data_IF_898158031245
#
_entry.id   IF_898158031245
#
_cell.length_a   1.000
_cell.length_b   1.000
_cell.length_c   1.000
_cell.angle_alpha   90.00
_cell.angle_beta   90.00
_cell.angle_gamma   90.00
#
_symmetry.space_group_name_H-M   'P 1'
#
loop_
_entity.id
_entity.type
_entity.pdbx_description
1 polymer ?
#
# COMPACT_ATOMS: atom_id res chain seq x y z
N UNK A 1 -22.88 21.86 2.45
CA UNK A 1 -21.32 22.52 2.81
C UNK A 1 -21.04 23.68 1.57
N UNK A 2 -20.93 25.30 1.79
CA UNK A 2 -20.66 25.80 1.06
C UNK A 2 -19.27 25.49 0.37
N UNK A 3 -18.89 26.31 -1.14
CA UNK A 3 -17.91 25.81 -2.05
C UNK A 3 -16.84 26.19 -1.14
N UNK A 4 -16.53 27.54 -0.30
CA UNK A 4 -15.30 27.63 0.39
C UNK A 4 -15.16 26.83 1.44
N UNK A 5 -16.11 26.28 2.33
CA UNK A 5 -15.65 25.02 3.32
C UNK A 5 -15.40 23.49 2.12
N UNK A 6 -15.32 23.47 1.19
CA UNK A 6 -14.95 22.16 0.43
C UNK A 6 -13.21 22.56 -0.28
N UNK A 7 -13.33 23.81 -0.44
CA UNK A 7 -11.59 23.89 -1.07
C UNK A 7 -11.07 24.06 0.21
N UNK A 8 -11.45 24.61 1.78
CA UNK A 8 -10.62 24.17 2.89
C UNK A 8 -10.11 23.44 3.30
N UNK A 9 -10.98 22.49 3.54
CA UNK A 9 -10.80 20.98 3.52
C UNK A 9 -10.02 20.33 2.58
N UNK A 10 -10.28 20.11 1.34
CA UNK A 10 -9.22 19.81 0.43
C UNK A 10 -8.11 19.79 0.74
N UNK A 11 -7.62 21.35 1.08
CA UNK A 11 -6.14 21.73 1.23
C UNK A 11 -5.35 21.08 2.45
N UNK A 12 -6.12 20.75 3.77
CA UNK A 12 -6.05 19.92 4.68
C UNK A 12 -5.44 18.18 3.92
N UNK A 13 -5.92 17.92 2.72
CA UNK A 13 -5.60 16.50 2.51
C UNK A 13 -3.89 16.88 1.86
N UNK A 14 -3.36 15.86 2.29
CA UNK A 14 -2.17 15.34 1.71
C UNK A 14 -1.77 13.95 1.28
N UNK A 15 -1.33 13.56 0.34
CA UNK A 15 -0.61 12.51 0.00
C UNK A 15 0.24 11.96 0.95
N UNK A 16 0.42 10.91 1.25
CA UNK A 16 1.46 10.50 2.18
C UNK A 16 2.17 9.79 1.37
N UNK A 17 1.86 8.56 0.84
CA UNK A 17 2.37 7.57 -0.45
C UNK A 17 1.75 6.59 -1.31
N UNK A 18 1.99 6.78 -2.41
CA UNK A 18 1.58 5.92 -3.41
C UNK A 18 2.11 4.63 -3.62
N UNK A 19 2.14 3.75 -3.28
CA UNK A 19 2.80 2.03 -3.56
C UNK A 19 2.22 1.32 -4.86
N UNK A 20 3.03 0.33 -5.30
CA UNK A 20 2.43 -0.69 -5.74
C UNK A 20 3.14 -2.21 -5.91
N UNK A 21 2.30 -2.77 -5.22
CA UNK A 21 3.06 -4.60 -4.93
C UNK A 21 2.51 -5.23 -5.58
N UNK A 22 2.99 -6.32 -5.82
CA UNK A 22 2.85 -7.88 -5.99
C UNK A 22 3.31 -8.74 -4.64
N UNK A 23 2.56 -9.29 -3.86
CA UNK A 23 2.93 -9.94 -2.58
C UNK A 23 3.64 -11.51 -3.14
N UNK A 24 3.12 -12.01 -4.88
CA UNK A 24 3.67 -13.34 -4.86
C UNK A 24 4.70 -13.23 -5.60
N UNK A 25 5.85 -12.18 -5.81
CA UNK A 25 7.07 -12.10 -6.37
C UNK A 25 7.91 -12.91 -5.19
N UNK A 26 8.69 -13.11 -5.85
CA UNK A 26 9.92 -13.98 -5.36
C UNK A 26 11.54 -13.23 -5.80
N UNK A 27 12.34 -13.15 -4.69
CA UNK A 27 13.34 -13.04 -4.59
C UNK A 27 14.54 -13.83 -6.03
N UNK A 28 14.98 -13.40 -7.48
CA UNK A 28 15.69 -14.13 -8.19
C UNK A 28 17.37 -13.71 -7.68
N UNK A 29 17.81 -15.00 -7.61
CA UNK A 29 19.30 -14.84 -7.45
C UNK A 29 20.04 -16.45 -6.95
N UNK A 30 21.50 -16.65 -6.75
CA UNK A 30 21.49 -17.87 -6.03
C UNK A 30 21.94 -17.66 -4.64
N UNK A 31 21.75 -18.55 -3.88
CA UNK A 31 21.80 -18.73 -2.22
C UNK A 31 20.43 -18.46 -1.99
N UNK A 32 20.24 -18.77 -0.22
CA UNK A 32 18.85 -18.33 0.75
C UNK A 32 18.76 -16.63 0.34
N UNK A 33 17.48 -15.97 -0.17
CA UNK A 33 17.26 -14.93 0.00
C UNK A 33 17.27 -14.32 1.39
N UNK A 34 17.20 -13.00 1.89
CA UNK A 34 17.14 -12.39 3.24
C UNK A 34 15.99 -11.77 3.07
N UNK A 35 15.03 -11.66 4.46
CA UNK A 35 13.78 -10.88 4.47
C UNK A 35 13.66 -10.25 3.55
N UNK A 36 14.71 -8.63 3.63
CA UNK A 36 14.62 -7.83 3.00
C UNK A 36 14.42 -7.65 1.27
N UNK A 37 15.22 -8.96 0.82
CA UNK A 37 15.19 -9.47 -0.09
C UNK A 37 13.55 -9.75 -1.36
N UNK A 38 12.70 -10.48 0.17
CA UNK A 38 11.48 -10.77 -0.32
C UNK A 38 10.79 -9.79 -0.26
N UNK A 39 10.89 -8.61 0.86
CA UNK A 39 9.89 -7.36 1.03
C UNK A 39 10.23 -6.54 -0.78
N UNK A 40 11.50 -6.00 -1.29
CA UNK A 40 11.82 -5.45 -1.98
C UNK A 40 11.48 -6.08 -3.75
N UNK A 41 11.63 -7.46 -3.54
CA UNK A 41 11.19 -7.93 -4.79
C UNK A 41 9.66 -7.59 -5.02
N UNK A 42 9.22 -7.48 -4.13
CA UNK A 42 7.42 -6.98 -3.96
C UNK A 42 7.27 -5.84 -4.67
N UNK A 43 8.11 -5.00 -4.60
CA UNK A 43 7.93 -3.15 -4.26
C UNK A 43 7.67 -3.13 -5.93
N UNK A 44 6.93 -3.10 -6.84
CA UNK A 44 7.00 -2.42 -8.33
C UNK A 44 7.50 -0.79 -7.85
N UNK A 45 6.69 -0.49 -7.39
CA UNK A 45 6.24 1.60 -7.68
C UNK A 45 6.45 2.05 -5.92
N UNK A 46 7.06 3.38 -5.95
CA UNK A 46 6.88 3.84 -4.35
C UNK A 46 7.44 5.60 -5.05
N UNK A 47 5.96 6.10 -4.03
CA UNK A 47 6.59 7.63 -4.17
C UNK A 47 6.19 8.07 -2.80
N UNK A 48 6.41 9.34 -2.30
CA UNK A 48 7.80 9.41 -2.52
C UNK A 48 8.87 8.45 -2.90
N UNK A 49 9.59 8.71 -3.86
CA UNK A 49 11.01 7.18 -4.04
C UNK A 49 11.49 8.15 -3.09
N UNK A 50 11.84 9.45 -2.38
CA UNK A 50 13.25 9.77 -1.64
C UNK A 50 12.81 9.31 -0.02
N UNK A 51 12.08 8.17 0.11
CA UNK A 51 11.48 7.64 1.15
C UNK A 51 12.18 6.59 1.58
N UNK A 52 12.78 6.91 2.94
CA UNK A 52 13.58 5.51 3.70
C UNK A 52 13.43 4.07 3.11
N UNK A 53 14.29 3.36 2.49
CA UNK A 53 13.82 2.16 2.34
C UNK A 53 13.16 0.99 3.12
N UNK A 54 13.45 0.69 4.28
CA UNK A 54 13.03 0.74 5.98
C UNK A 54 11.53 0.97 5.47
N UNK A 55 11.47 2.34 5.35
CA UNK A 55 9.97 3.20 5.94
C UNK A 55 9.15 2.82 4.67
N UNK A 56 9.54 2.16 3.15
CA UNK A 56 9.14 1.49 1.82
C UNK A 56 8.44 -0.08 2.44
N UNK A 57 9.30 -1.13 2.64
CA UNK A 57 9.21 -2.37 3.05
C UNK A 57 8.02 -2.38 4.55
N UNK A 58 8.29 -1.38 5.19
CA UNK A 58 7.02 -1.36 6.49
C UNK A 58 5.92 -0.81 5.49
N UNK A 59 5.57 -0.25 4.91
CA UNK A 59 4.54 0.31 4.55
C UNK A 59 3.72 -0.81 3.24
N UNK A 60 4.73 -1.48 2.60
CA UNK A 60 4.91 -2.54 1.75
C UNK A 60 4.05 -3.88 2.34
N UNK A 61 5.18 -4.26 3.59
CA UNK A 61 4.66 -5.49 4.46
C UNK A 61 3.34 -5.23 5.15
N UNK A 62 2.78 -4.18 5.69
CA UNK A 62 1.39 -3.75 6.15
C UNK A 62 0.56 -4.05 5.32
N UNK A 63 0.76 -3.39 3.85
CA UNK A 63 -0.29 -3.69 3.28
C UNK A 63 -0.45 -5.25 2.84
N UNK A 64 0.58 -6.09 2.82
CA UNK A 64 0.36 -6.85 2.26
C UNK A 64 -0.02 -8.38 3.27
N UNK A 65 0.13 -7.44 4.64
CA UNK A 65 -0.48 -8.46 6.05
C UNK A 65 -2.14 -8.15 5.74
N UNK A 66 -2.00 -6.67 5.71
CA UNK A 66 -3.43 -6.53 6.14
C UNK A 66 -4.85 -7.16 4.77
N UNK A 67 -4.30 -7.48 3.48
CA UNK A 67 -4.94 -7.89 2.52
C UNK A 67 -5.14 -8.96 2.94
N UNK A 68 -3.80 -9.90 2.83
CA UNK A 68 -3.62 -11.76 3.65
C UNK A 68 -4.40 -11.56 4.43
N UNK A 69 -4.72 -11.18 5.83
CA UNK A 69 -5.51 -10.92 7.19
C UNK A 69 -7.14 -11.07 6.46
N UNK A 70 -7.44 -10.64 5.48
CA UNK A 70 -8.75 -10.14 5.16
C UNK A 70 -9.40 -11.25 3.97
N UNK A 71 -8.65 -11.70 3.58
CA UNK A 71 -9.02 -12.70 2.09
C UNK A 71 -9.42 -13.69 2.94
N UNK A 72 -9.58 -15.04 4.00
CA UNK A 72 -10.32 -16.06 4.34
C UNK A 72 -11.50 -15.36 4.49
N UNK A 73 -11.86 -13.72 5.22
CA UNK A 73 -13.37 -13.92 5.13
C UNK A 73 -14.24 -12.78 4.05
N UNK A 74 -13.62 -12.96 2.97
CA UNK A 74 -14.08 -12.13 1.50
C UNK A 74 -14.47 -13.50 0.97
N UNK A 75 -15.45 -13.08 0.07
CA UNK A 75 -15.77 -14.13 -1.16
C UNK A 75 -15.01 -13.74 -2.07
N UNK A 76 -14.51 -12.64 -2.40
CA UNK A 76 -14.00 -11.43 -3.58
C UNK A 76 -12.49 -11.49 -3.41
N UNK A 77 -11.96 -11.37 -4.76
CA UNK A 77 -10.45 -11.48 -4.52
C UNK A 77 -9.60 -10.28 -3.90
N UNK A 78 -10.76 -8.97 -3.86
CA UNK A 78 -10.46 -8.07 -3.32
C UNK A 78 -10.83 -8.00 -1.71
N UNK A 79 -10.60 -8.27 -0.89
CA UNK A 79 -11.17 -8.58 0.05
C UNK A 79 -11.18 -6.72 1.21
N UNK A 80 -10.54 -5.70 0.59
CA UNK A 80 -10.51 -4.83 1.44
C UNK A 80 -9.95 -3.76 0.04
N UNK A 81 -11.13 -2.51 0.52
CA UNK A 81 -10.63 -1.12 -0.30
C UNK A 81 -9.96 0.04 0.33
N UNK A 82 -10.18 -0.39 1.93
CA UNK A 82 -9.90 0.95 2.78
C UNK A 82 -9.45 0.66 4.12
N UNK A 83 -8.67 0.80 4.75
CA UNK A 83 -8.33 1.51 6.82
C UNK A 83 -8.18 2.70 6.55
N UNK A 84 -9.65 3.30 7.33
CA UNK A 84 -9.29 4.50 7.99
C UNK A 84 -8.67 4.25 9.61
N UNK A 85 -7.58 5.59 9.73
CA UNK A 85 -7.25 5.68 11.46
C UNK A 85 -7.54 7.36 11.08
N UNK A 86 -6.88 7.67 12.92
CA UNK A 86 -7.42 8.56 13.40
C UNK A 86 -6.56 9.86 12.45
N UNK A 87 -5.18 9.78 11.90
CA UNK A 87 -4.64 10.35 11.21
C UNK A 87 -4.44 10.12 9.54
N UNK A 88 -4.76 8.93 9.12
CA UNK A 88 -3.96 8.50 8.01
C UNK A 88 -5.48 7.54 7.50
N UNK A 89 -5.39 7.37 5.88
CA UNK A 89 -6.73 6.59 5.45
C UNK A 89 -5.70 5.83 4.47
N UNK A 90 -5.66 4.39 4.54
CA UNK A 90 -5.06 3.44 3.24
C UNK A 90 -6.27 2.89 2.42
N UNK A 91 -6.05 3.29 1.02
CA UNK A 91 -7.01 2.88 0.27
C UNK A 91 -6.17 1.68 -0.39
N UNK A 92 -6.57 0.74 -1.23
CA UNK A 92 -6.21 -0.67 -1.55
C UNK A 92 -6.96 -0.95 -2.63
N UNK A 93 -6.51 -1.06 -3.47
CA UNK A 93 -7.08 -1.75 -4.81
C UNK A 93 -6.14 -2.61 -5.40
N UNK A 94 -6.78 -3.73 -5.60
CA UNK A 94 -5.80 -5.07 -6.79
C UNK A 94 -6.59 -4.43 -8.06
N UNK A 95 -5.74 -3.69 -8.61
CA UNK A 95 -5.76 -3.24 -9.97
C UNK A 95 -5.34 -3.92 -11.47
N UNK A 96 -4.99 -5.30 -10.91
CA UNK A 96 -4.50 -6.61 -11.89
C UNK A 96 -4.21 -7.44 -11.15
N UNK A 97 -4.38 -8.94 -11.17
CA UNK A 97 -3.69 -9.95 -11.13
C UNK A 97 -3.11 -9.97 -10.13
N UNK A 98 -2.77 -10.32 -9.00
CA UNK A 98 -1.63 -9.89 -8.26
C UNK A 98 -1.04 -8.85 -8.07
N UNK A 99 -1.35 -7.59 -8.79
CA UNK A 99 -0.97 -5.87 -8.53
C UNK A 99 -1.35 -5.22 -7.48
N UNK A 100 -1.36 -4.83 -6.73
CA UNK A 100 -1.87 -3.88 -5.42
C UNK A 100 -1.26 -2.62 -5.57
N UNK A 101 -2.27 -1.72 -5.64
CA UNK A 101 -2.46 0.00 -5.76
C UNK A 101 -2.35 0.06 -4.33
N UNK A 102 -2.02 1.07 -3.25
CA UNK A 102 -1.76 1.51 -2.33
C UNK A 102 -1.88 2.66 -2.14
N UNK A 103 -2.97 3.70 -1.39
CA UNK A 103 -2.75 5.43 -1.52
C UNK A 103 -2.89 5.61 -0.07
N UNK A 104 -2.02 5.87 0.52
CA UNK A 104 -2.15 6.65 1.97
C UNK A 104 -2.48 7.95 1.75
N UNK A 105 -3.07 8.46 2.58
CA UNK A 105 -4.00 9.99 2.45
C UNK A 105 -3.78 10.37 3.99
N UNK A 106 -3.07 11.62 4.01
CA UNK A 106 -2.93 11.84 5.74
C UNK A 106 -3.67 13.91 5.39
#
# INVERSE_FOLDING_TARGET
>A
MSSAQQVEMLSKIQLGSVFIIDPTLLPKGPGKPTEEEFTDCKIHFFYPSSMDIHEQRKQAGISEGIVSFFKPFSEVEAPIECIATSTHTHVVSQVEQNIWLNIVIQ
#
